data_IF_326331305005
#
_entry.id   IF_326331305005
#
_cell.length_a   1.000
_cell.length_b   1.000
_cell.length_c   1.000
_cell.angle_alpha   90.00
_cell.angle_beta   90.00
_cell.angle_gamma   90.00
#
_symmetry.space_group_name_H-M   'P 1'
#
loop_
_entity.id
_entity.type
_entity.pdbx_description
1 polymer ?
#
# COMPACT_ATOMS: atom_id res chain seq x y z
N UNK A 1 18.03 7.67 -16.24
CA UNK A 1 16.59 8.54 -15.84
C UNK A 1 16.06 7.58 -14.54
N UNK A 2 16.60 8.14 -13.54
CA UNK A 2 16.23 7.32 -11.79
C UNK A 2 14.94 7.18 -11.51
N UNK A 3 14.15 5.72 -11.71
CA UNK A 3 13.00 5.51 -11.25
C UNK A 3 12.81 5.90 -9.84
N UNK A 4 12.14 7.30 -9.47
CA UNK A 4 11.94 8.09 -8.66
C UNK A 4 10.68 7.48 -7.70
N UNK A 5 10.03 6.74 -8.56
CA UNK A 5 8.20 6.63 -8.09
C UNK A 5 7.82 5.59 -7.38
N UNK A 6 8.52 4.85 -6.54
CA UNK A 6 8.19 3.71 -5.43
C UNK A 6 8.01 4.44 -3.82
N UNK A 7 8.52 5.56 -3.66
CA UNK A 7 8.64 5.97 -2.27
C UNK A 7 7.83 6.59 -1.84
N UNK A 8 7.00 7.53 -3.08
CA UNK A 8 6.27 8.46 -2.89
C UNK A 8 4.98 8.42 -2.95
N UNK A 9 4.67 7.20 -3.56
CA UNK A 9 3.56 6.44 -3.76
C UNK A 9 3.03 5.59 -1.71
N UNK A 10 3.95 5.30 -1.60
CA UNK A 10 3.76 4.67 0.00
C UNK A 10 3.84 5.81 1.12
N UNK A 11 4.23 7.19 1.03
CA UNK A 11 4.24 8.22 1.99
C UNK A 11 2.93 9.11 1.77
N UNK A 12 2.50 9.03 0.83
CA UNK A 12 1.07 9.56 0.16
C UNK A 12 -0.02 8.42 0.48
N UNK A 13 0.04 7.37 0.47
CA UNK A 13 -0.95 6.29 1.69
C UNK A 13 -1.23 5.93 2.75
N UNK A 14 0.28 6.00 3.12
CA UNK A 14 0.12 6.07 5.07
C UNK A 14 -0.64 7.55 4.99
N UNK A 15 -0.16 8.84 4.58
CA UNK A 15 -0.47 9.65 4.84
C UNK A 15 -2.35 10.25 4.69
N UNK A 16 -2.43 9.47 3.63
CA UNK A 16 -4.00 9.19 3.59
C UNK A 16 -4.63 8.57 4.54
N UNK A 17 -4.34 7.27 4.87
CA UNK A 17 -4.41 6.37 6.11
C UNK A 17 -4.77 6.90 7.12
N UNK A 18 -3.61 7.65 7.86
CA UNK A 18 -3.79 8.58 8.79
C UNK A 18 -4.59 9.50 9.00
N UNK A 19 -4.90 10.70 7.78
CA UNK A 19 -5.90 11.54 7.70
C UNK A 19 -7.18 10.90 8.26
N UNK A 20 -7.65 9.87 6.83
CA UNK A 20 -8.66 9.23 7.35
C UNK A 20 -9.27 8.66 8.59
N UNK A 21 -8.33 8.34 9.62
CA UNK A 21 -8.48 7.76 10.74
C UNK A 21 -8.72 9.03 11.35
N UNK A 22 -7.96 10.03 11.78
CA UNK A 22 -8.41 11.09 12.38
C UNK A 22 -9.09 11.94 12.02
N UNK A 23 -10.42 11.93 10.91
CA UNK A 23 -11.43 12.13 10.90
C UNK A 23 -12.39 10.80 11.26
N UNK A 24 -11.98 10.07 11.42
CA UNK A 24 -12.48 9.08 11.56
C UNK A 24 -13.39 9.29 13.81
N UNK A 25 -11.87 9.46 13.76
CA UNK A 25 -11.58 9.75 15.38
C UNK A 25 -12.00 11.10 15.95
N UNK A 26 -11.92 11.95 15.25
CA UNK A 26 -13.11 13.56 15.62
C UNK A 26 -14.22 13.02 15.12
N UNK A 27 -14.98 12.65 14.18
CA UNK A 27 -16.34 12.30 14.26
C UNK A 27 -16.70 11.82 15.48
N UNK A 28 -16.54 10.52 15.97
CA UNK A 28 -16.30 9.63 17.28
C UNK A 28 -16.50 10.67 18.55
N UNK A 29 -15.90 11.56 18.91
CA UNK A 29 -15.47 12.67 19.49
C UNK A 29 -16.46 13.36 19.59
N UNK A 30 -17.10 13.49 18.62
CA UNK A 30 -17.86 14.92 18.52
C UNK A 30 -19.20 14.12 19.16
N UNK A 31 -19.56 12.86 18.60
CA UNK A 31 -20.69 12.22 18.50
C UNK A 31 -21.11 11.80 19.99
N UNK A 32 -19.66 11.17 20.86
CA UNK A 32 -19.78 11.33 22.46
C UNK A 32 -20.26 12.35 22.43
N UNK A 33 -19.84 13.49 22.47
CA UNK A 33 -20.02 15.02 23.50
C UNK A 33 -21.55 15.09 22.95
N UNK A 34 -22.71 14.72 21.83
CA UNK A 34 -23.34 14.74 21.10
C UNK A 34 -24.74 13.73 22.60
N UNK A 35 -23.59 12.44 22.15
CA UNK A 35 -24.69 11.54 23.46
C UNK A 35 -24.94 12.19 24.94
N UNK A 36 -23.94 12.76 25.23
CA UNK A 36 -23.47 13.76 26.80
C UNK A 36 -24.57 14.31 26.77
N UNK A 37 -24.63 15.08 25.68
CA UNK A 37 -25.75 16.28 25.52
C UNK A 37 -26.96 15.88 25.55
N UNK A 38 -27.04 14.52 24.84
CA UNK A 38 -28.98 14.13 24.50
C UNK A 38 -29.06 13.75 26.42
N UNK A 39 -28.34 13.21 26.46
CA UNK A 39 -28.14 12.59 28.66
C UNK A 39 -28.48 13.39 28.94
N UNK A 40 -28.08 14.81 29.18
CA UNK A 40 -28.22 15.81 30.15
C UNK A 40 -29.62 16.53 29.64
N UNK A 41 -30.08 16.57 28.41
CA UNK A 41 -31.12 16.95 27.78
C UNK A 41 -32.25 16.35 28.21
N UNK A 42 -32.69 14.97 28.39
CA UNK A 42 -33.35 13.68 28.94
C UNK A 42 -33.76 14.47 30.35
N UNK A 43 -32.35 13.93 30.80
CA UNK A 43 -32.24 13.97 32.28
C UNK A 43 -32.19 14.80 33.21
N UNK A 44 -31.64 15.83 33.20
CA UNK A 44 -31.41 17.00 34.00
C UNK A 44 -32.40 17.99 33.67
N UNK A 45 -32.81 18.45 32.24
CA UNK A 45 -33.37 19.51 31.95
C UNK A 45 -34.97 18.98 31.74
N UNK A 46 -35.32 17.45 31.88
CA UNK A 46 -36.57 17.37 31.43
C UNK A 46 -37.05 17.76 29.93
N UNK A 47 -36.85 17.70 28.88
CA UNK A 47 -36.77 18.46 27.62
C UNK A 47 -37.76 17.03 27.31
N UNK A 48 -38.04 16.25 27.93
CA UNK A 48 -38.82 14.87 27.17
C UNK A 48 -38.14 14.08 26.29
N UNK A 49 -38.16 12.67 26.06
CA UNK A 49 -37.63 11.79 25.31
C UNK A 49 -37.42 11.90 24.25
N UNK A 50 -38.10 12.68 23.23
CA UNK A 50 -38.43 13.12 22.27
C UNK A 50 -37.61 14.70 21.38
N UNK A 51 -37.25 15.41 22.46
CA UNK A 51 -36.43 16.87 21.73
C UNK A 51 -35.85 16.36 21.03
N UNK A 52 -34.94 15.79 20.75
CA UNK A 52 -33.84 15.45 20.02
C UNK A 52 -33.96 14.43 18.61
N UNK A 53 -35.34 14.76 18.27
CA UNK A 53 -35.95 13.80 16.82
C UNK A 53 -36.14 12.09 17.62
N UNK A 54 -35.10 11.82 17.60
CA UNK A 54 -35.13 10.07 18.29
C UNK A 54 -34.88 10.30 19.87
N UNK A 55 -35.93 9.02 20.66
CA UNK A 55 -34.94 8.55 21.93
C UNK A 55 -33.58 8.21 22.37
N UNK A 56 -33.12 8.63 23.72
CA UNK A 56 -31.59 7.97 24.20
C UNK A 56 -31.64 6.57 23.61
N UNK A 57 -32.46 5.66 24.00
CA UNK A 57 -31.82 4.29 23.19
C UNK A 57 -32.23 4.08 21.56
N UNK A 58 -32.93 4.92 20.91
CA UNK A 58 -32.38 4.69 19.53
C UNK A 58 -31.17 5.79 19.10
N UNK A 59 -30.64 6.43 19.86
CA UNK A 59 -29.58 7.06 19.32
C UNK A 59 -28.44 6.03 19.97
N UNK A 60 -28.67 5.53 21.12
CA UNK A 60 -27.81 4.35 21.76
C UNK A 60 -27.67 3.35 20.32
N UNK A 61 -28.80 2.72 19.80
CA UNK A 61 -28.87 1.86 18.34
C UNK A 61 -27.84 2.61 16.89
N UNK A 62 -28.47 3.41 16.65
CA UNK A 62 -27.40 4.56 15.90
C UNK A 62 -25.97 4.46 16.36
N UNK A 63 -25.79 4.87 17.43
CA UNK A 63 -24.42 4.70 17.38
C UNK A 63 -23.60 3.37 17.31
N UNK A 64 -23.85 2.34 17.70
CA UNK A 64 -23.24 0.83 17.41
C UNK A 64 -23.51 0.89 16.12
N UNK A 65 -24.46 1.06 15.47
CA UNK A 65 -24.10 0.85 14.02
C UNK A 65 -23.30 1.97 13.37
N UNK A 66 -23.00 3.06 13.51
CA UNK A 66 -22.06 3.72 13.12
C UNK A 66 -20.68 3.24 13.38
N UNK A 67 -19.84 2.84 14.71
CA UNK A 67 -19.26 2.07 15.28
C UNK A 67 -19.02 0.63 14.26
N UNK A 68 -20.25 0.27 14.34
CA UNK A 68 -19.76 -1.45 12.93
C UNK A 68 -19.54 -0.64 12.11
N UNK A 69 -19.92 0.67 11.22
CA UNK A 69 -19.68 1.13 9.84
C UNK A 69 -18.36 1.20 9.74
N UNK A 70 -17.81 2.33 10.80
CA UNK A 70 -16.44 2.54 10.84
C UNK A 70 -15.32 1.31 11.23
N UNK A 71 -15.40 0.28 11.93
CA UNK A 71 -14.79 -0.66 12.56
C UNK A 71 -14.84 -1.25 10.22
N UNK A 72 -15.79 -1.63 10.00
CA UNK A 72 -15.96 -2.27 8.47
C UNK A 72 -15.15 -1.27 7.52
N UNK A 73 -14.76 0.12 7.70
CA UNK A 73 -13.98 0.42 7.01
C UNK A 73 -12.78 0.49 6.99
N UNK A 74 -12.36 0.79 8.28
CA UNK A 74 -10.93 0.52 8.95
C UNK A 74 -10.39 -0.64 8.54
N UNK A 75 -11.09 -2.21 8.99
CA UNK A 75 -10.55 -3.51 8.22
C UNK A 75 -10.42 -3.52 6.11
N UNK A 76 -11.35 -2.70 5.81
CA UNK A 76 -11.22 -2.82 3.97
C UNK A 76 -9.85 -2.14 3.58
N UNK A 77 -9.79 -1.12 4.80
CA UNK A 77 -8.29 -0.05 4.31
C UNK A 77 -7.11 -1.00 5.19
N UNK A 78 -7.28 -1.88 5.47
CA UNK A 78 -5.89 -2.57 6.15
C UNK A 78 -6.02 -4.08 5.27
N UNK A 79 -6.66 -4.33 4.71
CA UNK A 79 -7.20 -5.60 3.49
C UNK A 79 -6.25 -4.85 2.55
N UNK A 80 -6.79 -3.64 2.58
CA UNK A 80 -6.14 -2.99 0.77
C UNK A 80 -4.65 -2.47 1.22
N UNK A 81 -4.08 -2.13 2.17
CA UNK A 81 -2.82 -2.08 2.70
C UNK A 81 -1.97 -3.42 2.47
N UNK A 82 -2.73 -4.36 2.80
CA UNK A 82 -1.93 -5.73 3.24
C UNK A 82 -1.43 -6.38 1.22
N UNK A 83 -2.79 -5.94 0.88
CA UNK A 83 -2.58 -6.21 -0.73
C UNK A 83 -1.89 -5.67 -1.14
N UNK A 84 -1.76 -4.43 -1.10
CA UNK A 84 -0.82 -3.43 -1.69
C UNK A 84 0.86 -3.80 -1.46
N UNK A 85 1.12 -3.80 0.18
CA UNK A 85 2.34 -4.85 0.46
C UNK A 85 2.69 -6.11 -0.52
N UNK A 86 1.78 -7.12 -0.58
CA UNK A 86 1.92 -7.89 -1.25
C UNK A 86 2.10 -8.31 -2.64
N UNK A 87 1.93 -6.74 -3.50
CA UNK A 87 2.43 -6.59 -4.77
C UNK A 87 3.85 -5.97 -4.73
N UNK A 88 4.16 -5.09 -3.71
CA UNK A 88 5.57 -4.25 -3.71
C UNK A 88 6.19 -5.49 -2.87
N UNK A 89 6.13 -6.56 -2.47
CA UNK A 89 7.36 -7.75 -1.64
C UNK A 89 7.40 -8.85 -2.98
N UNK A 90 6.47 -8.90 -4.27
CA UNK A 90 6.89 -9.16 -5.31
C UNK A 90 7.88 -8.05 -6.26
N UNK A 91 8.41 -7.26 -5.77
CA UNK A 91 9.80 -6.67 -6.85
C UNK A 91 10.09 -7.77 -7.12
N UNK A 92 9.89 -8.08 -8.75
CA UNK A 92 10.59 -9.21 -9.40
C UNK A 92 10.47 -10.38 -9.01
N UNK A 93 9.45 -11.32 -9.47
CA UNK A 93 9.83 -12.77 -9.46
C UNK A 93 10.06 -13.09 -10.98
N UNK A 94 11.62 -13.03 -10.79
CA UNK A 94 12.34 -13.44 -11.81
C UNK A 94 11.66 -13.81 -13.36
N UNK A 95 11.87 -12.37 -13.85
CA UNK A 95 11.79 -11.90 -15.00
C UNK A 95 12.51 -13.11 -15.68
N UNK A 96 11.86 -14.06 -16.95
CA UNK A 96 12.85 -14.88 -17.44
C UNK A 96 13.30 -15.92 -17.07
N UNK A 97 13.37 -16.84 -16.19
CA UNK A 97 13.26 -18.36 -16.62
C UNK A 97 13.17 -19.24 -17.60
N UNK A 98 14.08 -18.09 -18.90
CA UNK A 98 14.35 -19.13 -20.17
C UNK A 98 14.61 -20.12 -19.77
N UNK A 99 14.10 -21.14 -20.24
CA UNK A 99 14.99 -22.47 -20.43
C UNK A 99 15.81 -22.87 -21.40
N UNK A 100 17.24 -22.42 -21.34
CA UNK A 100 18.36 -22.77 -22.39
C UNK A 100 18.48 -24.44 -22.18
N UNK A 101 18.04 -24.94 -23.38
CA UNK A 101 18.67 -26.49 -23.25
C UNK A 101 17.81 -27.25 -21.86
N UNK A 102 17.22 -27.33 -21.87
CA UNK A 102 16.28 -27.89 -21.03
C UNK A 102 16.57 -27.57 -19.33
N UNK A 103 17.55 -26.53 -18.92
CA UNK A 103 18.22 -26.53 -18.10
C UNK A 103 17.90 -24.92 -17.22
N UNK A 104 17.84 -25.09 -15.90
CA UNK A 104 16.73 -22.87 -15.30
C UNK A 104 18.05 -22.20 -15.33
N UNK A 105 17.81 -20.77 -16.03
CA UNK A 105 18.71 -19.89 -15.92
C UNK A 105 18.45 -18.78 -15.28
N UNK A 106 19.57 -18.75 -14.44
CA UNK A 106 19.95 -17.35 -13.71
C UNK A 106 20.01 -16.31 -14.13
N UNK A 107 19.32 -15.12 -14.25
CA UNK A 107 20.21 -14.15 -14.95
C UNK A 107 20.79 -13.32 -13.60
N UNK A 108 22.16 -12.86 -13.69
CA UNK A 108 22.37 -12.21 -12.91
C UNK A 108 23.24 -10.54 -13.50
N UNK A 109 23.04 -9.42 -13.48
CA UNK A 109 23.05 -8.42 -14.06
C UNK A 109 24.19 -7.37 -13.56
N UNK A 110 25.02 -6.96 -14.01
CA UNK A 110 25.64 -6.21 -13.27
C UNK A 110 26.46 -4.67 -13.94
N UNK A 111 26.03 -3.50 -13.40
CA UNK A 111 25.97 -3.36 -12.11
C UNK A 111 24.33 -3.27 -11.82
N UNK A 112 24.09 -3.75 -10.71
CA UNK A 112 22.64 -3.66 -10.01
C UNK A 112 21.42 -3.18 -10.46
N UNK A 113 20.72 -3.90 -11.27
CA UNK A 113 19.52 -2.80 -11.80
C UNK A 113 19.68 -2.05 -12.91
N UNK A 114 20.39 -2.54 -13.74
CA UNK A 114 20.90 -1.90 -15.16
C UNK A 114 19.75 -2.24 -16.14
N UNK A 115 18.97 -1.87 -16.50
CA UNK A 115 17.72 -1.68 -17.94
C UNK A 115 18.86 -1.62 -19.24
N UNK A 116 19.50 -0.46 -19.49
CA UNK A 116 19.60 -0.40 -20.75
C UNK A 116 21.27 -0.29 -20.89
N UNK A 117 21.59 -0.25 -21.72
CA UNK A 117 23.28 -1.06 -22.22
C UNK A 117 23.78 -2.24 -23.40
N UNK A 118 24.70 -2.25 -23.70
CA UNK A 118 25.38 -3.41 -24.18
C UNK A 118 26.01 -4.06 -22.96
N UNK A 119 25.33 -5.17 -23.16
CA UNK A 119 25.88 -5.95 -22.14
C UNK A 119 26.91 -7.08 -22.68
N UNK A 120 27.84 -7.66 -22.19
CA UNK A 120 28.37 -9.04 -22.11
C UNK A 120 27.69 -10.13 -21.58
N UNK A 121 27.54 -11.26 -21.92
CA UNK A 121 26.40 -12.50 -21.86
C UNK A 121 27.43 -13.56 -21.71
N UNK A 122 27.75 -13.84 -20.29
CA UNK A 122 28.05 -15.32 -20.13
C UNK A 122 27.80 -16.30 -18.98
N UNK A 123 27.41 -17.53 -20.00
CA UNK A 123 26.81 -18.50 -19.44
C UNK A 123 27.60 -19.43 -18.85
N UNK A 124 27.91 -19.58 -17.13
CA UNK A 124 28.32 -20.51 -16.41
C UNK A 124 27.34 -21.82 -15.94
N UNK A 125 28.03 -22.96 -15.89
CA UNK A 125 27.37 -24.00 -15.75
C UNK A 125 27.55 -24.22 -14.03
N UNK A 126 26.36 -24.23 -13.09
CA UNK A 126 26.28 -24.21 -11.67
C UNK A 126 26.55 -26.04 -11.60
N UNK A 127 25.77 -26.45 -12.33
CA UNK A 127 24.96 -27.80 -12.09
C UNK A 127 24.45 -28.34 -13.36
N UNK A 128 24.23 -29.60 -13.45
CA UNK A 128 23.14 -29.87 -14.41
C UNK A 128 21.66 -29.66 -14.74
N UNK A 129 21.41 -28.99 -13.69
CA UNK A 129 19.98 -28.48 -14.11
C UNK A 129 19.92 -26.63 -14.05
N UNK A 130 21.45 -26.13 -13.64
CA UNK A 130 21.03 -24.68 -13.84
C UNK A 130 22.36 -24.49 -14.99
N UNK A 131 22.24 -23.17 -14.94
CA UNK A 131 22.79 -22.08 -15.64
C UNK A 131 23.01 -20.87 -15.17
N UNK A 132 24.26 -20.43 -14.92
CA UNK A 132 24.25 -18.82 -14.60
C UNK A 132 24.25 -17.75 -15.39
N UNK A 133 23.45 -16.78 -16.03
CA UNK A 133 23.89 -16.07 -17.10
C UNK A 133 23.95 -14.47 -16.54
N UNK A 134 25.38 -14.53 -16.44
CA UNK A 134 25.93 -13.38 -15.79
C UNK A 134 26.17 -12.51 -17.22
N UNK A 135 25.24 -10.90 -17.03
CA UNK A 135 25.42 -9.88 -17.53
C UNK A 135 26.20 -8.60 -17.43
N UNK A 136 27.26 -8.91 -17.86
CA UNK A 136 28.00 -7.39 -17.19
C UNK A 136 27.88 -6.69 -18.29
N UNK A 137 27.43 -4.99 -17.93
CA UNK A 137 27.59 -4.56 -18.72
C UNK A 137 28.91 -3.42 -19.00
N UNK A 138 28.86 -3.55 -20.51
CA UNK A 138 30.47 -2.98 -20.93
C UNK A 138 29.78 -1.67 -21.20
N UNK A 139 29.22 -1.05 -22.15
CA UNK A 139 28.99 0.08 -23.00
C UNK A 139 27.72 0.36 -21.86
N UNK A 140 27.15 2.05 -21.26
CA UNK A 140 26.62 2.60 -20.21
C UNK A 140 26.01 2.73 -21.39
N UNK A 141 23.86 3.15 -20.97
CA UNK A 141 22.98 4.17 -22.17
C UNK A 141 23.74 5.47 -22.55
N UNK A 142 24.67 6.34 -21.80
CA UNK A 142 24.51 7.46 -21.71
C UNK A 142 26.25 7.41 -23.20
N UNK A 143 26.75 6.36 -22.89
CA UNK A 143 27.35 6.41 -23.97
C UNK A 143 27.07 6.12 -25.70
N UNK A 144 26.25 5.30 -25.44
CA UNK A 144 25.28 4.47 -26.87
C UNK A 144 24.90 6.07 -27.90
N UNK A 145 24.38 7.10 -26.89
CA UNK A 145 23.28 8.08 -27.59
C UNK A 145 24.39 9.32 -27.19
N UNK A 146 25.49 9.87 -28.06
CA UNK A 146 26.06 10.94 -27.94
C UNK A 146 25.14 12.21 -27.30
N UNK A 147 26.20 13.11 -26.40
CA UNK A 147 25.38 14.22 -25.86
C UNK A 147 24.64 14.81 -27.00
N UNK A 148 22.98 14.44 -26.41
CA UNK A 148 22.19 15.95 -27.15
C UNK A 148 22.91 17.47 -26.24
N UNK A 149 23.66 18.02 -27.33
CA UNK A 149 24.21 19.61 -27.16
C UNK A 149 22.49 19.87 -27.37
#
# INVERSE_FOLDING_TARGET
MATTEPIWDEEKQKQRLLTTSKFLFLFIVIYIIWIVLLITGVYFLKLGDKWAILTVEQWIWSAIVLISIAIGIEIILLIYYILLQKKQIQPEKQKDLGFLQGRQVHNYTIPFNAIVGIFSKTFISIDEKHILNLRYQMVPPYDLWGQKQ
#
